data_IF_916908822158
#
_entry.id   IF_916908822158
#
_cell.length_a   1.000
_cell.length_b   1.000
_cell.length_c   1.000
_cell.angle_alpha   90.00
_cell.angle_beta   90.00
_cell.angle_gamma   90.00
#
_symmetry.space_group_name_H-M   'P 1'
#
loop_
_entity.id
_entity.type
_entity.pdbx_description
1 polymer ?
#
# COMPACT_ATOMS: atom_id res chain seq x y z
N UNK A 1 2.52 -12.53 -6.32
CA UNK A 1 3.38 -11.77 -5.19
C UNK A 1 4.72 -11.77 -5.64
N UNK A 2 5.32 -10.90 -5.60
CA UNK A 2 6.76 -10.61 -6.10
C UNK A 2 7.62 -11.25 -5.00
N UNK A 3 8.91 -11.92 -5.62
CA UNK A 3 9.71 -12.63 -4.98
C UNK A 3 10.27 -12.08 -3.87
N UNK A 4 10.29 -10.79 -3.51
CA UNK A 4 10.88 -9.87 -2.69
C UNK A 4 9.66 -9.08 -1.63
N UNK A 5 8.36 -9.72 -2.04
CA UNK A 5 7.24 -8.84 -1.14
C UNK A 5 6.54 -8.87 -2.14
N UNK A 6 6.13 -6.91 -1.20
CA UNK A 6 5.24 -5.94 -1.66
C UNK A 6 4.71 -4.54 -0.94
N UNK A 7 4.79 -3.52 -1.68
CA UNK A 7 4.53 -2.64 -1.22
C UNK A 7 3.35 -1.83 -1.60
N UNK A 8 1.91 -1.91 -0.93
CA UNK A 8 1.04 -1.48 -0.76
C UNK A 8 0.13 -0.30 -0.22
N UNK A 9 -0.85 0.61 -0.82
CA UNK A 9 -1.86 1.24 0.32
C UNK A 9 -3.33 0.16 0.07
N UNK A 10 -3.99 -0.11 1.09
CA UNK A 10 -4.81 -0.87 1.16
C UNK A 10 -5.63 -0.17 2.47
N UNK A 11 -6.86 -0.84 2.29
CA UNK A 11 -8.11 -0.59 3.09
C UNK A 11 -8.04 -1.97 4.29
N UNK A 12 -7.62 -1.36 5.57
CA UNK A 12 -7.22 -2.15 6.17
C UNK A 12 -8.41 -2.19 7.64
N UNK A 13 -8.18 -3.51 8.23
CA UNK A 13 -9.45 -3.54 9.70
C UNK A 13 -8.45 -3.45 10.65
N UNK A 14 -8.48 -2.72 11.89
CA UNK A 14 -7.53 -2.55 13.13
C UNK A 14 -8.51 -3.25 13.97
N UNK A 15 -8.14 -3.83 14.70
CA UNK A 15 -8.74 -4.29 15.99
C UNK A 15 -8.29 -3.73 17.38
N UNK A 16 -7.95 -2.99 18.00
CA UNK A 16 -7.50 -2.43 19.45
C UNK A 16 -8.23 -3.23 20.52
N UNK A 17 -7.48 -3.21 21.56
CA UNK A 17 -7.61 -4.01 22.73
C UNK A 17 -7.01 -3.62 24.08
N UNK A 18 -7.50 -2.70 25.19
CA UNK A 18 -7.14 -2.69 26.48
C UNK A 18 -7.17 -3.64 26.91
N UNK A 19 -6.03 -4.32 27.06
CA UNK A 19 -5.61 -5.30 28.41
C UNK A 19 -5.79 -5.00 29.60
N UNK A 20 -5.34 -3.94 30.18
CA UNK A 20 -5.48 -3.25 31.34
C UNK A 20 -5.29 -1.40 31.42
N UNK A 21 -4.94 -1.35 32.56
CA UNK A 21 -4.89 0.21 32.91
C UNK A 21 -3.58 0.13 33.96
N UNK A 22 -3.19 1.17 34.35
CA UNK A 22 -2.43 2.22 35.54
C UNK A 22 -2.61 2.90 36.68
N UNK A 23 -2.63 2.67 37.60
CA UNK A 23 -3.25 3.57 38.65
C UNK A 23 -2.22 3.53 39.49
N UNK A 24 -2.29 4.60 40.08
CA UNK A 24 -0.82 4.76 41.02
C UNK A 24 0.16 4.52 40.58
N UNK A 25 0.74 3.91 39.19
CA UNK A 25 1.92 3.41 39.08
C UNK A 25 2.11 1.64 39.21
N UNK A 26 0.91 1.47 39.98
CA UNK A 26 0.82 -0.34 39.61
C UNK A 26 -0.12 -0.69 38.12
N UNK A 27 0.55 -1.78 37.45
CA UNK A 27 -0.60 -2.04 36.67
C UNK A 27 -1.27 -3.20 37.34
N UNK A 28 -2.51 -2.92 36.87
CA UNK A 28 -3.73 -3.52 36.70
C UNK A 28 -4.32 -4.25 35.49
N UNK A 29 -4.24 -5.86 35.16
CA UNK A 29 -4.92 -6.27 34.08
C UNK A 29 -6.23 -6.85 34.01
N UNK A 30 -7.24 -6.57 33.28
CA UNK A 30 -8.77 -6.65 33.18
C UNK A 30 -8.92 -8.11 33.43
N UNK A 31 -8.26 -9.30 33.41
CA UNK A 31 -8.00 -10.16 33.59
C UNK A 31 -8.07 -10.92 35.16
N UNK A 32 -7.49 -10.35 35.66
CA UNK A 32 -7.38 -10.01 37.04
C UNK A 32 -8.65 -9.57 37.52
N UNK A 33 -8.91 -8.09 37.00
CA UNK A 33 -10.06 -7.59 37.93
C UNK A 33 -11.07 -8.24 37.47
N UNK A 34 -11.37 -8.78 36.54
CA UNK A 34 -12.67 -9.59 36.21
C UNK A 34 -12.89 -10.93 37.63
N UNK A 35 -11.82 -11.18 38.08
CA UNK A 35 -11.80 -12.30 39.38
C UNK A 35 -12.61 -11.12 40.90
N UNK A 36 -12.55 -10.33 40.24
CA UNK A 36 -12.91 -9.59 42.00
C UNK A 36 -14.38 -8.74 41.66
N UNK A 37 -14.14 -7.99 40.18
CA UNK A 37 -15.03 -7.05 39.70
C UNK A 37 -15.78 -7.38 38.16
N UNK A 38 -16.57 -8.52 38.41
CA UNK A 38 -17.46 -9.10 36.92
C UNK A 38 -17.00 -8.11 35.67
N UNK A 39 -17.75 -6.98 36.08
CA UNK A 39 -18.46 -5.74 35.00
C UNK A 39 -17.25 -4.93 34.71
N UNK A 40 -15.90 -5.49 35.04
CA UNK A 40 -14.52 -4.60 34.04
C UNK A 40 -13.74 -5.39 33.15
N UNK A 41 -14.48 -5.28 32.13
CA UNK A 41 -14.40 -5.65 30.38
C UNK A 41 -13.29 -4.82 30.03
N UNK A 42 -12.62 -5.09 29.40
CA UNK A 42 -11.24 -4.97 28.56
C UNK A 42 -12.31 -3.98 27.62
N UNK A 43 -11.56 -2.20 27.23
CA UNK A 43 -12.15 -1.58 26.02
C UNK A 43 -11.83 -2.03 24.56
N UNK A 44 -12.43 -2.43 23.75
CA UNK A 44 -11.94 -2.58 22.60
C UNK A 44 -12.23 -2.01 20.99
N UNK A 45 -11.79 -1.66 20.85
CA UNK A 45 -12.11 -1.07 19.12
C UNK A 45 -11.82 -1.41 18.10
N UNK A 46 -12.87 -1.62 17.53
CA UNK A 46 -12.70 -1.90 15.90
C UNK A 46 -13.49 -1.07 15.00
N UNK A 47 -12.07 -0.83 14.06
CA UNK A 47 -12.41 0.31 12.82
C UNK A 47 -11.65 -0.22 11.61
N UNK A 48 -12.13 0.48 10.35
CA UNK A 48 -11.64 0.78 9.29
C UNK A 48 -10.65 1.78 8.91
N UNK A 49 -10.12 1.49 8.17
CA UNK A 49 -8.90 3.46 7.99
C UNK A 49 -8.08 2.21 6.28
N UNK A 50 -7.39 3.56 6.16
CA UNK A 50 -6.28 3.14 5.09
C UNK A 50 -5.01 3.06 6.00
N UNK A 51 -3.72 2.16 5.32
CA UNK A 51 -2.74 2.10 5.41
C UNK A 51 -1.49 1.62 4.19
N UNK A 52 -0.49 1.59 4.46
CA UNK A 52 0.61 1.31 3.62
C UNK A 52 0.61 -0.09 4.39
N UNK A 53 1.17 -1.25 3.85
CA UNK A 53 1.90 -2.27 4.28
C UNK A 53 2.96 -2.61 3.10
N UNK A 54 4.22 -3.02 4.24
CA UNK A 54 5.07 -3.43 3.76
C UNK A 54 5.45 -4.94 4.05
N UNK A 55 5.43 -6.04 2.98
CA UNK A 55 5.59 -7.00 2.81
C UNK A 55 6.69 -7.30 2.89
N UNK A 56 7.93 -7.88 3.45
CA UNK A 56 9.37 -7.81 2.98
C UNK A 56 10.19 -9.46 3.24
N UNK A 57 10.03 -10.22 1.95
CA UNK A 57 10.88 -11.36 2.21
C UNK A 57 11.70 -11.52 1.86
N UNK A 58 12.68 -10.45 2.85
CA UNK A 58 14.36 -10.79 2.95
C UNK A 58 14.64 -10.81 4.81
N UNK A 59 15.74 -11.82 4.34
CA UNK A 59 16.42 -12.31 5.93
C UNK A 59 17.37 -11.32 6.83
N UNK A 60 17.54 -10.14 6.41
CA UNK A 60 17.40 -8.65 7.25
C UNK A 60 16.45 -8.72 7.64
N UNK A 61 15.08 -8.53 6.98
CA UNK A 61 14.54 -8.32 7.62
C UNK A 61 13.34 -9.18 8.95
N UNK A 62 13.68 -10.34 8.77
CA UNK A 62 13.58 -11.56 9.61
C UNK A 62 14.34 -11.24 11.30
N UNK A 63 15.40 -10.48 11.42
CA UNK A 63 16.20 -10.22 12.60
C UNK A 63 15.53 -9.79 13.12
N UNK A 64 15.49 -10.07 14.99
CA UNK A 64 14.80 -9.39 16.25
C UNK A 64 14.66 -7.76 15.80
N UNK A 65 13.81 -7.34 16.46
CA UNK A 65 13.91 -6.17 16.71
C UNK A 65 14.02 -4.92 15.29
N UNK A 66 14.39 -5.43 14.20
CA UNK A 66 14.31 -4.79 12.76
C UNK A 66 13.08 -4.11 12.58
N UNK A 67 11.87 -4.83 12.99
CA UNK A 67 10.64 -4.43 12.45
C UNK A 67 10.18 -3.47 12.97
N UNK A 68 10.13 -3.81 14.31
CA UNK A 68 10.11 -2.66 15.47
C UNK A 68 10.42 -1.31 15.08
N UNK A 69 11.70 -1.70 15.35
CA UNK A 69 12.99 -0.42 14.96
C UNK A 69 12.24 0.30 13.68
N UNK A 70 11.83 -0.11 12.54
CA UNK A 70 11.75 0.49 11.31
C UNK A 70 10.57 0.82 11.07
N UNK A 71 9.49 0.15 11.65
CA UNK A 71 8.09 0.85 11.83
C UNK A 71 7.87 2.25 12.76
N UNK A 72 8.86 2.27 13.90
CA UNK A 72 8.53 3.32 14.74
C UNK A 72 9.65 4.46 14.41
N UNK A 73 10.80 3.98 13.29
CA UNK A 73 11.74 5.21 12.76
C UNK A 73 10.74 5.64 11.46
N UNK A 74 9.64 4.79 10.81
CA UNK A 74 9.16 5.30 9.46
C UNK A 74 7.58 6.44 10.44
N UNK A 75 7.30 5.94 11.40
CA UNK A 75 6.16 6.75 11.73
C UNK A 75 6.66 8.25 12.23
N UNK A 76 7.76 7.87 13.06
CA UNK A 76 8.17 9.05 13.86
C UNK A 76 9.31 9.94 12.29
N UNK A 77 9.72 9.74 11.74
CA UNK A 77 9.49 10.64 10.54
C UNK A 77 8.55 10.82 9.67
N UNK A 78 7.67 10.17 9.41
CA UNK A 78 6.02 10.66 9.00
C UNK A 78 5.68 11.80 9.89
N UNK A 79 5.59 11.74 11.25
CA UNK A 79 5.51 12.92 12.35
C UNK A 79 5.90 13.98 12.00
N UNK A 80 7.10 13.83 11.46
CA UNK A 80 7.96 14.82 11.47
C UNK A 80 7.59 15.54 10.28
N UNK A 81 8.09 15.12 9.02
CA UNK A 81 8.25 15.59 7.74
C UNK A 81 6.83 16.18 7.16
N UNK A 82 5.62 15.57 7.39
CA UNK A 82 4.50 16.00 7.16
C UNK A 82 3.37 16.56 7.84
N UNK A 83 4.39 16.68 9.65
CA UNK A 83 3.79 17.51 10.35
C UNK A 83 2.05 17.09 11.24
N UNK A 84 1.98 15.16 10.88
CA UNK A 84 1.33 14.67 11.50
C UNK A 84 1.15 14.70 12.94
N UNK A 85 -0.17 14.71 13.83
CA UNK A 85 -0.31 14.31 15.33
C UNK A 85 -0.28 12.84 15.55
N UNK A 86 0.66 12.62 16.25
CA UNK A 86 1.10 11.41 16.73
C UNK A 86 -0.19 9.95 17.30
N UNK A 87 -1.31 10.81 17.24
CA UNK A 87 -2.57 10.10 17.45
C UNK A 87 -3.23 10.02 16.27
N UNK A 88 -2.50 10.60 15.29
CA UNK A 88 -3.42 10.09 14.05
C UNK A 88 -2.97 9.31 12.99
N UNK A 89 -1.80 8.93 13.10
CA UNK A 89 -0.79 7.72 12.53
C UNK A 89 -0.55 6.42 13.63
N UNK A 90 -0.36 5.62 13.19
CA UNK A 90 0.33 4.56 13.66
C UNK A 90 1.02 3.54 13.09
N UNK A 91 1.99 2.55 13.47
CA UNK A 91 2.69 1.81 12.87
C UNK A 91 2.76 0.58 13.79
N UNK A 92 2.90 -0.36 13.01
CA UNK A 92 2.51 -1.96 13.31
C UNK A 92 3.93 -3.31 12.58
N UNK A 93 4.48 -4.12 13.84
CA UNK A 93 5.32 -5.13 13.41
C UNK A 93 4.67 -6.28 13.42
N UNK A 94 3.85 -6.50 14.56
CA UNK A 94 2.98 -7.74 14.83
C UNK A 94 1.89 -8.05 14.44
N UNK A 95 1.18 -9.44 14.74
CA UNK A 95 0.16 -9.54 15.05
C UNK A 95 -0.92 -8.73 13.87
N UNK A 96 0.12 -9.05 12.37
CA UNK A 96 -0.57 -8.57 11.06
C UNK A 96 -1.19 -9.68 10.47
N UNK A 97 -2.39 -9.89 9.86
CA UNK A 97 -2.85 -10.81 9.48
C UNK A 97 -3.42 -10.22 8.04
N UNK A 98 -3.32 -11.06 6.65
CA UNK A 98 -3.93 -11.15 5.68
C UNK A 98 -5.17 -11.88 5.37
N UNK A 99 -6.95 -11.27 4.34
CA UNK A 99 -7.68 -12.26 4.54
C UNK A 99 -7.25 -13.13 3.12
N UNK A 100 -7.02 -14.43 2.96
CA UNK A 100 -6.83 -15.13 1.60
C UNK A 100 -7.74 -16.00 1.68
N UNK A 101 -8.63 -16.04 0.73
CA UNK A 101 -10.04 -16.75 -0.49
C UNK A 101 -10.54 -17.02 1.11
N UNK A 102 -11.04 -15.64 2.14
CA UNK A 102 -11.71 -15.92 3.25
C UNK A 102 -11.18 -15.92 4.36
N UNK A 103 -9.91 -16.78 4.21
CA UNK A 103 -9.61 -17.26 5.72
C UNK A 103 -8.51 -16.29 6.19
N UNK A 104 -8.28 -15.97 7.66
CA UNK A 104 -7.46 -15.55 8.23
C UNK A 104 -5.93 -16.23 8.31
N UNK A 105 -4.72 -15.57 7.82
CA UNK A 105 -3.45 -16.18 7.58
C UNK A 105 -2.51 -15.15 8.23
N UNK A 106 -2.15 -15.39 9.46
CA UNK A 106 -0.73 -14.58 10.14
C UNK A 106 0.34 -14.52 9.38
N UNK A 107 0.68 -13.12 9.34
CA UNK A 107 1.82 -12.66 8.20
C UNK A 107 2.53 -12.15 9.63
N UNK A 108 4.10 -12.51 9.59
CA UNK A 108 5.24 -12.13 10.28
C UNK A 108 6.21 -11.31 9.42
N UNK A 109 6.13 -11.45 8.37
CA UNK A 109 7.48 -10.67 7.13
C UNK A 109 6.45 -9.05 7.15
N UNK A 110 6.13 -8.31 7.88
CA UNK A 110 5.24 -7.59 7.02
C UNK A 110 5.40 -6.30 8.50
N UNK A 111 5.01 -4.93 8.08
CA UNK A 111 5.13 -3.94 8.77
C UNK A 111 3.95 -3.22 8.21
N UNK A 112 3.09 -2.36 8.59
CA UNK A 112 2.49 -1.43 8.39
C UNK A 112 1.94 0.01 9.20
N UNK A 113 1.89 0.72 8.59
CA UNK A 113 1.58 2.13 8.65
C UNK A 113 0.55 2.64 8.72
N UNK A 114 -0.94 2.88 9.17
CA UNK A 114 -1.81 2.82 9.29
C UNK A 114 -2.44 4.49 9.82
N UNK A 115 -4.04 4.62 9.10
CA UNK A 115 -4.30 6.17 10.02
C UNK A 115 -5.26 5.44 11.23
N UNK A 116 -4.62 6.11 12.47
CA UNK A 116 -5.44 5.53 13.93
C UNK A 116 -6.70 6.45 13.99
N UNK A 117 -7.14 7.51 13.22
CA UNK A 117 -8.74 7.83 13.11
C UNK A 117 -9.34 7.07 12.53
N UNK A 118 -10.77 7.31 12.72
CA UNK A 118 -12.00 6.51 12.04
C UNK A 118 -12.28 7.39 10.48
N UNK A 119 -11.98 6.72 9.56
CA UNK A 119 -12.67 6.92 8.27
C UNK A 119 -11.05 7.14 7.50
N UNK A 120 -10.94 7.22 6.43
CA UNK A 120 -9.85 7.42 5.76
C UNK A 120 -9.55 9.24 5.73
N UNK A 121 -8.26 9.74 6.10
CA UNK A 121 -7.43 11.15 6.03
C UNK A 121 -6.07 10.51 5.10
N UNK A 122 -5.63 9.39 4.77
CA UNK A 122 -4.98 9.05 3.81
C UNK A 122 -3.41 10.17 4.36
N UNK A 123 -3.55 9.93 5.60
CA UNK A 123 -2.12 10.59 6.25
C UNK A 123 -0.95 9.55 6.29
N UNK A 124 -1.09 7.86 5.44
CA UNK A 124 -0.24 6.78 5.30
C UNK A 124 0.15 6.97 3.97
N UNK A 125 -0.92 7.77 3.21
CA UNK A 125 -0.39 7.75 1.65
C UNK A 125 1.21 8.20 1.18
N UNK A 126 2.00 9.51 2.10
CA UNK A 126 2.75 9.58 1.73
C UNK A 126 3.85 8.56 1.97
N UNK A 127 3.77 7.53 2.87
CA UNK A 127 4.51 6.13 3.13
C UNK A 127 4.56 5.30 1.95
N UNK A 128 3.41 5.70 1.25
CA UNK A 128 3.46 4.73 -0.42
C UNK A 128 3.98 5.45 -1.63
N UNK A 129 3.64 6.96 -1.43
CA UNK A 129 3.85 7.57 -3.07
C UNK A 129 5.53 8.33 -2.52
N UNK A 130 5.89 7.97 -1.44
CA UNK A 130 7.39 8.86 -1.46
C UNK A 130 8.41 7.98 -0.52
N UNK A 131 8.06 7.01 -0.47
CA UNK A 131 8.87 6.14 0.47
C UNK A 131 10.05 6.18 0.47
N UNK A 132 10.69 6.10 -1.12
CA UNK A 132 11.98 6.89 -1.26
C UNK A 132 12.66 8.02 -0.98
N UNK A 133 12.19 8.76 -0.96
CA UNK A 133 12.18 10.29 -0.25
C UNK A 133 12.51 10.37 1.35
N UNK A 134 11.40 8.93 1.81
CA UNK A 134 11.88 9.07 3.62
C UNK A 134 12.63 8.29 3.70
N UNK A 135 13.39 6.97 2.89
CA UNK A 135 14.67 6.49 3.58
C UNK A 135 15.87 7.16 3.08
N UNK A 136 16.10 8.59 2.24
CA UNK A 136 17.04 9.55 2.20
C UNK A 136 16.68 10.21 3.17
N UNK A 137 15.79 10.67 4.12
CA UNK A 137 15.75 11.45 5.24
C UNK A 137 16.69 10.80 6.60
N UNK A 138 15.96 9.03 6.32
CA UNK A 138 16.48 8.17 7.36
C UNK A 138 18.19 8.46 7.32
N UNK A 139 18.60 8.20 6.09
CA UNK A 139 19.97 8.32 5.82
C UNK A 139 20.48 9.29 6.46
N UNK A 140 19.82 10.51 5.85
CA UNK A 140 20.43 11.80 6.33
C UNK A 140 20.64 12.06 8.05
N UNK A 141 19.69 11.48 8.28
CA UNK A 141 19.44 11.27 9.76
C UNK A 141 20.58 10.75 10.58
N UNK A 142 20.44 9.30 10.04
CA UNK A 142 21.83 8.79 10.50
C UNK A 142 23.42 9.23 10.47
N UNK A 143 23.58 10.15 9.23
CA UNK A 143 24.69 10.54 9.10
C UNK A 143 25.12 11.89 9.77
N UNK A 144 23.94 12.03 10.27
CA UNK A 144 24.38 12.90 11.10
C UNK A 144 24.47 13.19 13.48
N UNK A 145 23.91 11.87 13.03
CA UNK A 145 23.92 11.49 14.62
C UNK A 145 24.84 10.65 14.63
N UNK A 146 26.06 11.35 15.78
CA UNK A 146 27.11 11.23 16.36
C UNK A 146 27.42 10.10 17.39
N UNK A 147 26.41 9.16 17.71
CA UNK A 147 26.50 8.55 19.13
C UNK A 147 25.92 6.96 18.41
N UNK A 148 26.17 5.70 18.77
CA UNK A 148 25.68 4.72 18.34
C UNK A 148 25.07 4.08 18.88
N UNK A 149 23.90 5.04 19.41
CA UNK A 149 22.68 4.66 20.09
C UNK A 149 21.73 3.83 18.87
N UNK A 150 20.97 3.09 19.92
CA UNK A 150 20.40 1.82 18.96
C UNK A 150 19.19 2.01 17.98
N UNK A 151 19.30 2.91 17.56
CA UNK A 151 18.90 3.45 16.00
C UNK A 151 18.65 2.53 14.65
N UNK A 152 18.57 3.10 13.66
CA UNK A 152 18.52 2.95 12.00
C UNK A 152 20.15 2.29 11.74
N UNK A 153 20.48 1.40 11.84
CA UNK A 153 21.84 1.22 10.98
C UNK A 153 21.73 1.73 9.59
N UNK A 154 22.74 2.63 9.24
CA UNK A 154 23.12 2.07 7.53
C UNK A 154 22.82 1.23 6.90
N UNK A 155 23.37 0.46 7.07
CA UNK A 155 23.03 -1.12 6.55
C UNK A 155 21.62 -1.43 6.33
N UNK A 156 20.73 -1.17 7.41
CA UNK A 156 19.52 -1.68 7.06
C UNK A 156 18.92 -0.89 6.39
N UNK A 157 19.27 0.71 6.18
CA UNK A 157 18.54 2.06 5.05
C UNK A 157 19.36 1.23 3.73
N UNK A 158 20.48 0.83 3.66
CA UNK A 158 20.77 0.37 2.50
C UNK A 158 19.69 -1.47 1.59
N UNK A 159 19.70 -1.88 2.74
CA UNK A 159 19.02 -3.23 2.49
C UNK A 159 17.75 -2.99 2.10
N UNK A 160 17.35 -2.19 3.15
CA UNK A 160 15.77 -1.30 2.60
C UNK A 160 15.11 -0.75 1.26
N UNK A 161 16.41 0.00 0.88
CA UNK A 161 16.45 0.72 -0.26
C UNK A 161 16.44 -0.34 -1.62
N UNK A 162 17.87 -1.46 -1.61
CA UNK A 162 17.69 -2.18 -2.09
C UNK A 162 16.85 -3.26 -2.34
N UNK A 163 15.91 -3.64 -1.63
CA UNK A 163 14.30 -3.80 -1.49
C UNK A 163 14.07 -3.18 -2.46
N UNK A 164 13.13 -1.52 -2.05
CA UNK A 164 12.45 -0.56 -2.73
C UNK A 164 13.12 -1.14 -4.69
N UNK A 165 14.01 -1.06 -4.64
CA UNK A 165 14.42 -0.89 -5.99
C UNK A 165 14.42 -2.49 -6.40
N UNK A 166 14.11 -3.11 -5.78
CA UNK A 166 13.51 -4.46 -6.45
C UNK A 166 12.24 -4.62 -6.80
N UNK A 167 11.49 -3.97 -5.98
CA UNK A 167 10.10 -3.82 -6.35
C UNK A 167 9.58 -2.95 -7.54
N UNK A 168 10.62 -2.14 -8.10
CA UNK A 168 10.59 -0.58 -8.74
C UNK A 168 10.83 -1.14 -10.10
N UNK A 169 12.09 -2.12 -10.12
CA UNK A 169 12.59 -3.24 -11.36
C UNK A 169 11.68 -4.63 -11.45
N UNK A 170 10.96 -5.13 -10.76
CA UNK A 170 10.30 -5.98 -10.51
C UNK A 170 8.71 -5.07 -11.66
N UNK A 171 8.63 -4.42 -11.26
CA UNK A 171 7.50 -3.30 -11.41
C UNK A 171 7.94 -2.42 -12.79
N UNK A 172 9.46 -2.29 -13.58
CA UNK A 172 9.61 -1.92 -14.36
C UNK A 172 8.54 -2.19 -15.71
N UNK A 173 8.00 -3.33 -15.96
CA UNK A 173 6.81 -3.91 -16.88
C UNK A 173 5.78 -3.60 -16.65
N UNK A 174 5.33 -3.11 -15.65
CA UNK A 174 3.89 -2.40 -15.06
C UNK A 174 4.45 -0.91 -15.61
N UNK A 175 4.11 -0.65 -16.77
CA UNK A 175 4.18 0.77 -17.79
C UNK A 175 3.64 1.88 -16.50
N UNK A 176 4.79 2.77 -16.54
CA UNK A 176 4.40 4.21 -16.01
C UNK A 176 3.50 4.99 -16.95
N UNK A 177 2.67 5.63 -16.71
CA UNK A 177 1.72 6.49 -17.67
C UNK A 177 2.32 7.64 -18.53
N UNK A 178 3.51 7.70 -18.29
CA UNK A 178 4.23 8.55 -19.40
C UNK A 178 5.18 7.71 -20.17
N UNK A 179 5.59 6.98 -20.10
CA UNK A 179 5.89 5.86 -21.25
C UNK A 179 4.27 5.16 -22.46
N UNK A 180 3.43 5.78 -22.46
CA UNK A 180 2.29 5.07 -22.56
C UNK A 180 3.17 5.35 -24.76
N UNK A 181 3.86 5.88 -25.25
CA UNK A 181 4.22 5.78 -26.91
C UNK A 181 5.01 4.83 -27.19
N UNK A 182 4.68 3.92 -27.31
CA UNK A 182 5.39 2.65 -28.33
C UNK A 182 6.04 2.78 -29.36
N UNK A 183 6.08 4.32 -29.98
CA UNK A 183 6.51 4.34 -31.52
C UNK A 183 5.17 4.71 -31.99
N UNK A 184 5.05 5.34 -33.13
CA UNK A 184 3.94 5.48 -34.01
C UNK A 184 2.42 4.63 -33.05
N UNK A 185 2.14 5.59 -32.43
CA UNK A 185 0.72 6.19 -32.20
C UNK A 185 0.14 4.35 -31.74
N UNK A 186 0.88 4.18 -30.64
CA UNK A 186 0.58 2.98 -30.08
C UNK A 186 0.77 2.97 -28.51
N UNK A 187 -0.32 2.50 -27.95
CA UNK A 187 -0.17 3.05 -26.68
C UNK A 187 -0.45 1.48 -25.93
N UNK A 188 0.31 1.25 -24.53
CA UNK A 188 -0.04 -0.11 -24.37
C UNK A 188 -1.33 0.01 -22.98
N UNK A 189 -2.45 -0.56 -23.28
CA UNK A 189 -3.70 -0.54 -22.44
C UNK A 189 -3.95 -1.75 -21.62
N UNK A 190 -4.71 -1.55 -20.83
CA UNK A 190 -5.21 -3.14 -20.00
C UNK A 190 -6.17 -3.82 -20.97
N UNK A 191 -6.28 -4.79 -21.47
CA UNK A 191 -7.43 -5.56 -22.27
C UNK A 191 -8.42 -5.34 -21.94
N UNK A 192 -9.70 -5.76 -23.16
CA UNK A 192 -11.12 -6.22 -22.49
C UNK A 192 -11.05 -7.07 -22.19
N UNK A 193 -11.32 -7.28 -20.69
CA UNK A 193 -11.44 -8.56 -20.13
C UNK A 193 -11.18 -8.49 -18.68
N UNK A 194 -9.65 -8.16 -18.42
CA UNK A 194 -9.18 -7.62 -17.50
C UNK A 194 -9.94 -7.38 -16.34
N UNK A 195 -10.00 -8.03 -15.18
CA UNK A 195 -9.82 -7.14 -14.01
C UNK A 195 -9.04 -6.20 -13.47
N UNK A 196 -9.33 -5.27 -13.28
CA UNK A 196 -8.07 -3.69 -12.64
C UNK A 196 -9.01 -2.94 -11.56
N UNK A 197 -7.87 -2.48 -10.44
CA UNK A 197 -8.58 -1.41 -9.66
C UNK A 197 -8.79 -0.52 -10.27
N UNK A 198 -9.92 0.18 -9.73
CA UNK A 198 -10.59 1.83 -9.96
C UNK A 198 -10.48 2.55 -8.95
N UNK A 199 -9.88 3.35 -8.54
CA UNK A 199 -9.90 4.37 -7.27
C UNK A 199 -11.15 5.55 -7.34
N UNK A 200 -12.01 5.16 -6.56
CA UNK A 200 -12.83 6.12 -6.82
C UNK A 200 -12.68 7.64 -5.96
N UNK A 201 -13.88 8.65 -6.08
CA UNK A 201 -13.62 10.08 -5.60
C UNK A 201 -13.47 9.85 -4.36
N UNK A 202 -13.39 8.95 -3.36
CA UNK A 202 -13.41 8.91 -1.70
C UNK A 202 -11.94 8.28 -1.91
N UNK A 203 -11.00 7.94 -2.92
CA UNK A 203 -9.71 7.45 -2.86
C UNK A 203 -9.96 5.74 -2.64
N UNK A 204 -11.15 5.37 -2.25
CA UNK A 204 -11.27 3.76 -2.52
C UNK A 204 -11.10 2.65 -3.48
N UNK A 205 -10.17 1.77 -3.59
CA UNK A 205 -10.02 1.04 -4.95
C UNK A 205 -11.50 -0.24 -4.83
N UNK A 206 -11.86 -0.09 -6.49
CA UNK A 206 -13.03 -1.08 -6.54
C UNK A 206 -12.69 -2.15 -7.48
N UNK A 207 -12.25 -3.40 -8.21
CA UNK A 207 -12.55 -4.00 -8.74
C UNK A 207 -13.46 -4.13 -9.90
N UNK A 208 -13.11 -3.79 -11.14
CA UNK A 208 -13.83 -3.16 -11.96
C UNK A 208 -13.01 -4.09 -13.38
N UNK A 209 -14.25 -4.34 -13.84
CA UNK A 209 -13.92 -5.74 -15.21
C UNK A 209 -13.71 -4.39 -16.77
N UNK A 210 -12.48 -4.65 -16.75
CA UNK A 210 -12.39 -3.68 -18.71
C UNK A 210 -13.54 -4.35 -20.00
N UNK A 211 -14.13 -3.61 -19.88
CA UNK A 211 -15.34 -3.26 -20.91
C UNK A 211 -14.99 -2.96 -22.59
N UNK A 212 -14.04 -1.61 -22.58
CA UNK A 212 -13.66 -0.89 -23.98
C UNK A 212 -12.81 -0.05 -23.22
N UNK A 213 -12.39 0.65 -24.49
CA UNK A 213 -11.25 1.67 -24.11
C UNK A 213 -11.84 2.77 -25.51
N UNK A 214 -11.70 3.91 -24.61
CA UNK A 214 -12.52 5.08 -25.18
C UNK A 214 -11.21 6.13 -25.15
N UNK A 215 -11.24 7.31 -26.12
CA UNK A 215 -10.30 8.52 -26.15
C UNK A 215 -11.20 9.63 -25.92
N UNK A 216 -11.03 10.47 -25.22
CA UNK A 216 -12.00 11.73 -25.08
C UNK A 216 -10.59 13.09 -24.80
N UNK A 217 -11.37 14.00 -25.27
CA UNK A 217 -10.36 15.21 -25.42
C UNK A 217 -10.92 15.99 -24.26
N UNK A 218 -9.84 16.53 -23.15
CA UNK A 218 -10.36 16.89 -22.05
C UNK A 218 -9.13 17.99 -21.50
N UNK A 219 -9.42 19.48 -21.56
CA UNK A 219 -8.69 20.33 -21.49
C UNK A 219 -7.54 20.52 -22.69
N UNK A 220 -7.73 20.27 -23.87
CA UNK A 220 -7.20 20.10 -25.28
C UNK A 220 -5.96 18.80 -24.92
N UNK A 221 -6.27 18.03 -23.83
CA UNK A 221 -5.33 17.22 -24.21
C UNK A 221 -6.09 15.12 -24.51
N UNK A 222 -5.62 14.38 -25.13
CA UNK A 222 -6.66 13.62 -25.30
C UNK A 222 -6.42 12.61 -24.49
N UNK A 223 -6.69 11.79 -23.77
CA UNK A 223 -7.00 10.98 -22.54
C UNK A 223 -7.73 9.95 -22.86
N UNK A 224 -7.47 8.73 -22.32
CA UNK A 224 -7.59 7.36 -22.41
C UNK A 224 -8.36 7.12 -21.07
N UNK A 225 -9.74 6.41 -21.38
CA UNK A 225 -10.72 6.54 -20.59
C UNK A 225 -11.07 4.34 -20.93
N UNK A 226 -11.09 4.07 -19.42
CA UNK A 226 -11.77 2.68 -19.48
C UNK A 226 -13.35 2.40 -19.18
N UNK A 227 -13.69 1.92 -20.18
CA UNK A 227 -15.23 1.39 -19.64
C UNK A 227 -15.28 0.56 -18.64
N UNK A 228 -16.09 0.64 -17.90
CA UNK A 228 -16.23 -0.76 -17.30
C UNK A 228 -17.88 -1.10 -16.82
N UNK A 229 -18.26 -2.46 -16.09
CA UNK A 229 -19.34 -2.82 -15.67
C UNK A 229 -19.75 -2.52 -14.27
N UNK A 230 -20.53 -1.54 -13.84
CA UNK A 230 -21.13 -1.36 -12.63
C UNK A 230 -22.36 -2.26 -12.21
N UNK A 231 -23.05 -2.90 -13.09
CA UNK A 231 -24.44 -3.80 -13.31
C UNK A 231 -25.79 -2.95 -13.17
N UNK A 232 -25.26 -1.49 -13.82
CA UNK A 232 -26.49 -0.48 -14.26
C UNK A 232 -26.21 -0.14 -15.73
N UNK A 233 -27.64 0.56 -16.16
CA UNK A 233 -27.22 0.55 -17.67
C UNK A 233 -27.19 1.56 -17.78
N UNK A 234 -25.94 2.90 -17.13
CA UNK A 234 -25.37 3.43 -17.59
C UNK A 234 -23.33 2.60 -17.64
N UNK A 235 -22.84 3.06 -18.84
CA UNK A 235 -21.57 2.48 -18.52
C UNK A 235 -20.91 3.54 -18.12
N UNK A 236 -20.37 3.26 -17.20
CA UNK A 236 -19.18 4.18 -15.97
C UNK A 236 -17.92 3.69 -16.87
N UNK A 237 -17.09 5.49 -16.50
CA UNK A 237 -15.76 5.31 -17.20
C UNK A 237 -14.69 6.10 -16.39
N UNK A 238 -13.05 4.91 -16.08
CA UNK A 238 -12.80 5.67 -15.05
C UNK A 238 -11.66 6.54 -16.05
N UNK A 239 -10.49 7.28 -15.90
CA UNK A 239 -9.61 7.61 -16.38
C UNK A 239 -8.40 6.52 -16.78
N UNK A 240 -7.75 6.64 -17.14
CA UNK A 240 -6.23 5.62 -17.11
C UNK A 240 -5.35 5.67 -15.93
N UNK A 241 -5.46 6.94 -15.45
CA UNK A 241 -4.84 7.45 -14.05
C UNK A 241 -5.14 7.16 -12.91
N UNK A 242 -6.95 6.73 -12.96
CA UNK A 242 -7.59 6.22 -12.06
C UNK A 242 -7.64 4.64 -11.63
N UNK A 243 -6.93 3.99 -12.51
CA UNK A 243 -6.96 2.77 -12.97
C UNK A 243 -5.47 2.02 -13.19
N UNK A 244 -5.58 0.73 -11.85
CA UNK A 244 -4.33 0.08 -11.53
C UNK A 244 -4.56 -1.18 -11.10
N UNK A 245 -3.48 -1.81 -11.72
CA UNK A 245 -3.05 -3.51 -11.99
C UNK A 245 -3.65 -3.73 -10.70
N UNK A 246 -4.29 -4.72 -10.41
CA UNK A 246 -4.12 -5.47 -8.95
C UNK A 246 -4.52 -7.02 -9.27
N UNK A 247 -3.98 -7.81 -8.45
CA UNK A 247 -4.31 -9.16 -9.00
C UNK A 247 -3.49 -9.68 -10.03
N UNK A 248 -3.88 -10.90 -10.43
CA UNK A 248 -3.27 -11.74 -11.67
C UNK A 248 -4.42 -11.41 -12.58
N UNK A 249 -5.29 -11.10 -12.75
CA UNK A 249 -6.69 -11.47 -13.90
C UNK A 249 -6.84 -10.27 -14.29
N UNK A 250 -5.68 -9.62 -15.35
CA UNK A 250 -5.57 -8.76 -16.07
C UNK A 250 -4.39 -9.13 -16.70
N UNK A 251 -4.76 -8.65 -18.26
CA UNK A 251 -3.47 -8.38 -19.47
C UNK A 251 -3.45 -7.16 -19.78
N UNK A 252 -2.63 -6.92 -20.91
CA UNK A 252 -2.05 -5.81 -21.28
C UNK A 252 -2.07 -6.13 -22.97
N UNK A 253 -2.66 -4.91 -23.83
CA UNK A 253 -2.31 -5.35 -25.42
C UNK A 253 -1.89 -3.72 -25.49
N UNK A 254 -1.49 -3.28 -26.87
CA UNK A 254 -1.13 -2.84 -27.40
C UNK A 254 -2.37 -1.77 -28.20
N UNK A 255 -2.80 -0.74 -28.30
CA UNK A 255 -4.16 0.14 -29.14
C UNK A 255 -3.04 1.05 -29.64
N UNK A 256 -3.60 1.30 -31.07
CA UNK A 256 -3.64 2.39 -31.77
C UNK A 256 -4.44 3.47 -31.86
N UNK A 257 -3.89 4.86 -31.54
CA UNK A 257 -4.76 5.73 -31.06
C UNK A 257 -5.50 6.35 -32.17
N UNK A 258 -4.90 6.09 -32.94
CA UNK A 258 -5.47 6.62 -34.27
C UNK A 258 -6.94 5.94 -35.42
N UNK A 259 -6.32 4.69 -35.64
CA UNK A 259 -6.58 3.75 -36.16
C UNK A 259 -7.72 2.83 -35.22
N UNK A 260 -7.92 2.80 -33.83
CA UNK A 260 -8.21 1.34 -33.11
C UNK A 260 -7.72 0.38 -33.06
N UNK A 261 -6.59 -0.10 -33.70
CA UNK A 261 -6.16 -1.44 -34.10
C UNK A 261 -5.58 -1.75 -32.70
N UNK A 262 -5.94 -3.13 -32.44
CA UNK A 262 -5.26 -3.78 -31.00
C UNK A 262 -4.88 -4.58 -31.52
N UNK A 263 -3.37 -5.25 -30.98
CA UNK A 263 -2.48 -6.17 -31.15
C UNK A 263 -2.02 -6.56 -29.44
N UNK A 264 -1.92 -7.88 -29.50
CA UNK A 264 -1.76 -8.55 -28.43
C UNK A 264 -0.21 -7.75 -27.35
N UNK A 265 -0.29 -7.97 -26.67
CA UNK A 265 1.19 -7.90 -26.03
C UNK A 265 2.22 -9.14 -26.37
N UNK A 266 3.15 -9.17 -26.41
CA UNK A 266 4.17 -10.60 -27.06
C UNK A 266 4.48 -11.19 -25.69
N UNK A 267 4.39 -10.36 -24.66
CA UNK A 267 5.09 -10.82 -23.77
C UNK A 267 4.58 -11.79 -22.73
N UNK A 268 3.62 -12.91 -23.21
CA UNK A 268 3.12 -13.74 -22.10
C UNK A 268 3.37 -15.26 -22.70
N UNK A 269 4.20 -15.57 -23.53
CA UNK A 269 4.76 -17.13 -23.76
C UNK A 269 6.29 -16.87 -23.66
N UNK A 270 6.65 -18.02 -23.02
CA UNK A 270 8.63 -18.22 -22.74
C UNK A 270 8.32 -17.42 -21.28
N UNK A 271 9.21 -18.15 -20.04
CA UNK A 271 9.58 -19.69 -19.69
C UNK A 271 9.31 -19.63 -18.44
#
# INVERSE_FOLDING_TARGET
>A
MGEHGFLAECQLQVNERVEGFRESGERKFYSDLRQEKSWMTPKTRDFRTTGVVMRIDEDWFKRPGVKQLLASSLRDLMLREFSISAQDIDAVATNIAMIRNGQRESISDALVLFDATHGTLRLSEPAYLNLGYLLDRLERSVSTTLTEDQGISQDMITAFRTWLDHLEGENADAASTDDLEVGEGWIQVFDIGSIVARRDNQGELHDVKVTGHEFSLIDDRVQLFYRYDIGRPVKAMASAESVEAVGSEWTVAYLNRETGEKRKSLDNEAD
#
